data_IF_058037170605
#
_entry.id   IF_058037170605
#
_cell.length_a   1.000
_cell.length_b   1.000
_cell.length_c   1.000
_cell.angle_alpha   90.00
_cell.angle_beta   90.00
_cell.angle_gamma   90.00
#
_symmetry.space_group_name_H-M   'P 1'
#
loop_
_entity.id
_entity.type
_entity.pdbx_description
1 polymer ?
#
# COMPACT_ATOMS: atom_id res chain seq x y z
N UNK A 1 -26.34 7.39 -4.28
CA UNK A 1 -25.48 7.24 -5.10
C UNK A 1 -23.81 7.37 -4.30
N UNK A 2 -22.78 6.33 -4.84
CA UNK A 2 -21.90 6.25 -3.96
C UNK A 2 -20.93 7.56 -4.25
N UNK A 3 -20.39 8.01 -2.87
CA UNK A 3 -19.13 9.01 -3.26
C UNK A 3 -17.82 8.45 -3.18
N UNK A 4 -17.09 8.87 -3.33
CA UNK A 4 -15.32 8.68 -3.31
C UNK A 4 -15.39 9.56 -2.09
N UNK A 5 -14.46 8.53 -1.29
CA UNK A 5 -14.59 8.53 -0.03
C UNK A 5 -13.20 9.63 0.13
N UNK A 6 -12.20 9.78 -0.54
CA UNK A 6 -10.98 10.66 -1.04
C UNK A 6 -11.34 12.17 -2.02
N UNK A 7 -12.19 12.17 -2.64
CA UNK A 7 -12.60 13.36 -3.27
C UNK A 7 -13.52 14.45 -2.74
N UNK A 8 -14.55 13.34 -2.14
CA UNK A 8 -16.32 13.65 -2.02
C UNK A 8 -17.09 13.58 -3.30
N UNK A 9 -16.40 13.37 -4.10
CA UNK A 9 -17.07 13.79 -5.71
C UNK A 9 -18.08 12.27 -5.90
N UNK A 10 -19.08 12.40 -6.57
CA UNK A 10 -19.41 11.19 -6.97
C UNK A 10 -18.49 9.71 -7.97
N UNK A 11 -18.84 8.73 -7.34
CA UNK A 11 -17.96 7.81 -7.74
C UNK A 11 -18.29 7.73 -9.87
N UNK A 12 -17.22 8.02 -10.34
CA UNK A 12 -17.36 7.61 -12.17
C UNK A 12 -16.48 6.87 -12.13
N UNK A 13 -16.36 5.70 -13.43
CA UNK A 13 -15.36 5.18 -14.17
C UNK A 13 -14.35 5.57 -15.03
N UNK A 14 -13.38 5.30 -14.62
CA UNK A 14 -12.37 3.98 -13.95
C UNK A 14 -12.33 4.65 -12.39
N UNK A 15 -12.94 3.26 -11.89
CA UNK A 15 -12.74 3.29 -10.48
C UNK A 15 -12.00 1.85 -9.72
N UNK A 16 -11.16 1.81 -8.44
CA UNK A 16 -10.55 0.58 -8.40
C UNK A 16 -11.09 0.32 -6.56
N UNK A 17 -10.80 -0.24 -6.12
CA UNK A 17 -11.00 -1.36 -4.81
C UNK A 17 -9.95 -1.01 -4.27
N UNK A 18 -9.85 0.03 -2.53
CA UNK A 18 -9.21 -0.23 -1.79
C UNK A 18 -8.91 -1.95 -1.19
N UNK A 19 -7.75 -2.46 -1.29
CA UNK A 19 -6.96 -3.86 -0.80
C UNK A 19 -7.06 -4.08 0.37
N UNK A 20 -7.34 -2.83 1.40
CA UNK A 20 -7.74 -3.06 2.95
C UNK A 20 -9.34 -2.91 3.65
N UNK A 21 -9.71 -2.10 2.70
CA UNK A 21 -11.46 -1.88 3.20
C UNK A 21 -12.49 -2.22 2.28
N UNK A 22 -12.21 -2.49 0.92
CA UNK A 22 -12.85 -2.97 -0.52
C UNK A 22 -13.58 -1.62 -0.96
N UNK A 23 -13.54 -0.59 -0.56
CA UNK A 23 -14.28 0.87 -0.93
C UNK A 23 -13.82 0.94 -2.37
N UNK A 24 -14.26 1.16 -3.20
CA UNK A 24 -14.12 1.98 -4.51
C UNK A 24 -13.87 3.42 -4.27
N UNK A 25 -12.74 3.76 -4.82
CA UNK A 25 -12.35 4.74 -4.91
C UNK A 25 -11.96 5.51 -6.31
N UNK A 26 -11.85 6.42 -7.26
CA UNK A 26 -11.28 6.75 -8.66
C UNK A 26 -10.23 6.82 -8.58
N UNK A 27 -9.57 5.64 -9.83
CA UNK A 27 -8.22 5.39 -10.22
C UNK A 27 -6.97 6.19 -9.80
N UNK A 28 -7.72 7.99 -9.85
CA UNK A 28 -6.96 8.55 -9.37
C UNK A 28 -6.60 9.35 -8.19
N UNK A 29 -7.55 8.82 -7.60
CA UNK A 29 -7.72 9.64 -6.06
C UNK A 29 -6.40 7.61 -5.30
N UNK A 30 -6.57 6.75 -5.83
CA UNK A 30 -6.67 5.69 -5.42
C UNK A 30 -4.91 6.02 -5.05
N UNK A 31 -3.91 5.97 -4.05
CA UNK A 31 -2.36 5.71 -4.06
C UNK A 31 -2.30 4.02 -4.40
N UNK A 32 -0.90 3.85 -4.68
CA UNK A 32 -0.45 2.61 -5.31
C UNK A 32 0.66 2.35 -4.18
N UNK A 33 1.00 1.38 -3.52
CA UNK A 33 2.23 0.48 -2.92
C UNK A 33 2.22 -0.92 -2.80
N UNK A 34 3.08 -1.75 -3.21
CA UNK A 34 3.52 -2.81 -2.99
C UNK A 34 2.65 -3.85 -4.39
N UNK A 35 2.07 -2.75 -5.27
CA UNK A 35 1.47 -3.41 -6.38
C UNK A 35 -0.01 -3.45 -6.56
N UNK A 36 -0.30 -2.91 -4.70
CA UNK A 36 -1.83 -2.75 -4.21
C UNK A 36 -2.23 -1.11 -4.68
N UNK A 37 -4.00 -1.02 -4.73
CA UNK A 37 -4.31 0.17 -4.77
C UNK A 37 -4.63 0.97 -3.11
N UNK A 38 -4.84 1.42 -2.88
CA UNK A 38 -5.46 1.85 -1.52
C UNK A 38 -6.18 3.49 -1.21
N UNK A 39 -7.46 3.51 -0.19
CA UNK A 39 -7.77 5.09 -0.14
C UNK A 39 -6.84 5.47 0.38
N UNK A 40 -7.41 7.17 0.87
CA UNK A 40 -6.10 7.75 1.66
C UNK A 40 -5.71 7.36 3.06
N UNK A 41 -6.97 7.31 3.67
CA UNK A 41 -6.75 6.25 5.13
C UNK A 41 -6.00 4.93 5.14
N UNK A 42 -5.96 4.01 4.58
CA UNK A 42 -5.51 2.72 4.53
C UNK A 42 -4.38 2.59 3.72
N UNK A 43 -4.09 4.01 2.62
CA UNK A 43 -2.43 3.85 2.61
C UNK A 43 -1.34 4.53 3.47
N UNK A 44 -2.29 5.28 4.50
CA UNK A 44 -0.91 5.65 5.79
C UNK A 44 -0.70 4.08 6.66
N UNK A 45 -1.18 3.04 6.83
CA UNK A 45 -1.37 1.87 7.68
C UNK A 45 -0.46 1.45 6.27
N UNK A 46 -1.08 0.96 5.44
CA UNK A 46 -0.05 0.17 4.12
C UNK A 46 1.29 0.32 4.20
N UNK A 47 1.54 1.93 4.08
CA UNK A 47 2.94 2.02 3.90
C UNK A 47 4.05 2.38 5.16
N UNK A 48 3.01 2.11 6.68
CA UNK A 48 4.04 1.58 7.61
C UNK A 48 4.10 0.20 7.94
N UNK A 49 3.08 -0.44 7.11
CA UNK A 49 3.08 -1.53 6.77
C UNK A 49 4.39 -2.05 5.96
N UNK A 50 4.36 -1.49 4.67
CA UNK A 50 5.73 -1.86 3.92
C UNK A 50 6.90 -1.37 4.03
N UNK A 51 6.88 -0.52 5.36
CA UNK A 51 8.27 0.01 5.82
C UNK A 51 9.01 -1.11 6.79
N UNK A 52 8.17 -2.16 7.41
CA UNK A 52 8.07 -3.03 8.10
C UNK A 52 8.52 -4.20 7.51
N UNK A 53 7.67 -4.41 6.50
CA UNK A 53 8.00 -5.43 5.82
C UNK A 53 9.49 -5.16 4.61
N UNK A 54 9.45 -4.19 4.25
CA UNK A 54 11.05 -3.67 4.36
C UNK A 54 12.28 -4.11 5.13
N UNK A 55 11.59 -3.91 6.47
CA UNK A 55 12.70 -3.95 7.25
C UNK A 55 13.06 -5.61 7.33
N UNK A 56 11.75 -6.40 7.63
CA UNK A 56 11.92 -7.68 7.50
C UNK A 56 12.64 -8.45 6.73
N UNK A 57 12.03 -8.15 5.06
CA UNK A 57 13.11 -8.62 4.14
C UNK A 57 14.20 -8.47 3.92
N UNK A 58 14.91 -7.17 4.69
CA UNK A 58 16.49 -6.72 4.92
C UNK A 58 16.92 -8.29 5.79
N UNK A 59 16.12 -8.34 7.32
CA UNK A 59 17.08 -8.94 8.10
C UNK A 59 16.57 -10.77 7.49
N UNK A 60 15.61 -10.76 6.77
CA UNK A 60 15.66 -12.43 6.21
C UNK A 60 16.62 -12.45 5.18
N UNK A 61 17.20 -11.32 4.11
CA UNK A 61 18.22 -11.50 3.14
C UNK A 61 19.15 -11.33 3.85
N UNK A 62 19.53 -11.85 4.74
CA UNK A 62 21.21 -12.40 5.83
C UNK A 62 22.34 -11.13 5.43
N UNK A 63 21.97 -10.63 7.03
CA UNK A 63 23.16 -10.03 7.66
C UNK A 63 24.69 -11.61 7.53
N UNK A 64 24.45 -12.12 6.86
CA UNK A 64 25.68 -13.05 6.75
C UNK A 64 27.24 -12.05 5.97
N UNK A 65 27.47 -11.80 7.25
CA UNK A 65 29.52 -11.51 7.16
C UNK A 65 29.91 -12.63 6.04
N UNK A 66 30.51 -12.70 5.04
CA UNK A 66 31.15 -13.89 4.67
C UNK A 66 32.52 -13.93 5.91
N UNK A 67 32.45 -14.96 6.79
CA UNK A 67 33.29 -15.04 7.69
C UNK A 67 34.79 -14.93 7.03
N UNK A 68 35.91 -13.86 7.37
CA UNK A 68 37.33 -13.98 7.49
C UNK A 68 37.57 -15.23 8.37
N UNK A 69 37.33 -15.95 8.40
CA UNK A 69 38.54 -17.87 8.83
C UNK A 69 39.96 -17.27 8.82
N UNK A 70 40.56 -16.87 9.82
CA UNK A 70 41.94 -16.85 9.23
C UNK A 70 42.60 -18.12 10.24
#
# INVERSE_FOLDING_TARGET
MTDCPTCGKPLKPPTVKCATCDVEIHKSCAKRTMGKFYCRNCYKKAKKEARYERMAQRDAWGGGKPGKMW
#
